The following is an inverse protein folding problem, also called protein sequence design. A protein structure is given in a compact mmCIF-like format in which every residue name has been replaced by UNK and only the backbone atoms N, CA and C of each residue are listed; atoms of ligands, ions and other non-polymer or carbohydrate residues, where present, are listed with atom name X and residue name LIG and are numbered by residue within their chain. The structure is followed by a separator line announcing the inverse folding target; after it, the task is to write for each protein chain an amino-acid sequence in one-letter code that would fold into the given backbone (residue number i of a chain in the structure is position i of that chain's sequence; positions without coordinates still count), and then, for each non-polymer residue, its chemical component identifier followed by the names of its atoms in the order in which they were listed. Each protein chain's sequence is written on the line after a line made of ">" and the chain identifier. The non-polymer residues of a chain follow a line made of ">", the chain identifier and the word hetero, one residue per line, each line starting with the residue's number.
data_IF_679597218951
#
_entry.id   IF_679597218951
#
_cell.length_a   1.000
_cell.length_b   1.000
_cell.length_c   1.000
_cell.angle_alpha   90.00
_cell.angle_beta   90.00
_cell.angle_gamma   90.00
#
_symmetry.space_group_name_H-M   'P 1'
#
loop_
_entity.id
_entity.type
_entity.pdbx_description
1 polymer ?
#
# COMPACT_ATOMS: atom_id res chain seq x y z
N UNK A 1 21.13 2.11 -12.58
CA UNK A 1 21.27 3.25 -13.27
C UNK A 1 20.73 5.01 -12.37
N UNK A 2 21.84 5.69 -12.24
CA UNK A 2 21.32 7.04 -11.44
C UNK A 2 20.28 7.52 -11.65
N UNK A 3 19.03 7.57 -11.01
CA UNK A 3 17.57 8.25 -11.47
C UNK A 3 17.77 10.15 -11.00
N UNK A 4 18.81 10.36 -10.08
CA UNK A 4 18.59 11.45 -9.18
C UNK A 4 17.68 11.09 -8.25
N UNK A 5 17.20 12.43 -7.36
CA UNK A 5 15.81 12.26 -6.32
C UNK A 5 15.46 13.56 -6.80
N UNK A 6 13.70 13.24 -7.14
CA UNK A 6 13.26 14.27 -7.31
C UNK A 6 12.73 15.27 -6.33
N UNK A 7 12.61 14.83 -4.93
CA UNK A 7 11.86 15.42 -3.41
C UNK A 7 12.83 16.55 -2.89
N UNK A 8 14.44 16.09 -2.99
CA UNK A 8 15.31 16.60 -2.62
C UNK A 8 16.30 17.79 -3.93
N UNK A 9 15.95 17.65 -4.78
CA UNK A 9 16.52 18.15 -6.16
C UNK A 9 17.72 17.82 -6.58
N UNK A 10 18.33 16.38 -5.83
CA UNK A 10 19.58 16.43 -6.45
C UNK A 10 19.66 15.40 -7.91
N UNK A 11 20.51 15.35 -8.52
CA UNK A 11 21.11 14.66 -9.87
C UNK A 11 21.90 13.55 -9.60
N UNK A 12 22.46 13.14 -7.88
CA UNK A 12 23.16 12.01 -7.82
C UNK A 12 22.56 11.77 -6.50
N UNK A 13 21.73 10.28 -6.36
CA UNK A 13 21.61 9.88 -4.63
C UNK A 13 21.66 8.52 -4.72
N UNK A 14 21.62 7.79 -3.68
CA UNK A 14 21.60 6.73 -3.13
C UNK A 14 21.82 6.55 -1.77
N UNK A 15 20.88 5.45 -1.21
CA UNK A 15 20.96 5.22 0.04
C UNK A 15 22.24 4.82 0.99
N UNK A 16 22.60 5.33 2.02
CA UNK A 16 23.67 5.50 2.58
C UNK A 16 23.61 5.49 4.12
N UNK A 17 22.65 5.47 4.74
CA UNK A 17 22.53 5.68 6.41
C UNK A 17 21.74 4.71 7.40
N UNK A 18 21.86 3.86 6.42
CA UNK A 18 21.66 1.71 7.56
C UNK A 18 21.99 1.03 6.84
N UNK A 19 23.29 0.93 7.24
CA UNK A 19 24.38 -0.28 6.57
C UNK A 19 23.90 -1.52 7.42
N UNK A 20 22.82 -1.57 8.36
CA UNK A 20 23.20 -2.52 9.75
C UNK A 20 21.49 -3.40 8.86
N UNK A 21 20.46 -2.96 8.22
CA UNK A 21 19.12 -3.12 7.56
C UNK A 21 19.06 -3.17 6.65
N UNK A 22 20.08 -2.64 5.31
CA UNK A 22 19.95 -2.47 3.70
C UNK A 22 21.45 -2.66 3.67
N UNK A 23 21.21 -3.94 2.38
CA UNK A 23 22.76 -4.15 2.37
C UNK A 23 23.38 -3.54 1.13
N UNK A 24 22.31 -2.85 0.65
CA UNK A 24 22.80 -1.46 -0.77
C UNK A 24 23.54 -0.52 -0.18
N UNK A 25 23.30 -0.22 1.01
CA UNK A 25 23.94 1.03 1.65
C UNK A 25 25.62 0.72 2.00
N UNK A 26 25.64 -0.56 3.18
CA UNK A 26 26.64 -1.41 3.49
C UNK A 26 27.61 -1.65 2.10
N UNK A 27 27.14 -1.66 0.81
CA UNK A 27 27.92 -1.89 -0.44
C UNK A 27 28.41 -0.76 -0.74
N UNK A 28 27.64 0.75 -0.48
CA UNK A 28 28.18 1.82 -1.03
C UNK A 28 29.16 1.93 0.03
N UNK A 29 29.39 2.03 1.54
CA UNK A 29 30.39 2.38 2.41
C UNK A 29 31.29 1.35 2.05
N UNK A 30 31.49 -0.20 1.55
CA UNK A 30 32.52 -0.72 1.08
C UNK A 30 33.30 -0.04 0.31
N UNK A 31 32.53 0.14 -1.19
CA UNK A 31 32.88 1.01 -2.05
C UNK A 31 33.82 2.50 -1.90
N UNK A 32 33.01 3.31 -1.21
CA UNK A 32 33.53 4.32 -0.65
C UNK A 32 35.15 4.16 0.25
N UNK A 33 35.25 3.47 0.97
CA UNK A 33 36.18 2.83 1.45
C UNK A 33 37.32 2.41 0.70
N UNK A 34 37.23 1.61 0.00
CA UNK A 34 37.78 1.00 -0.97
C UNK A 34 38.33 2.20 -2.03
N UNK A 35 37.69 3.38 -2.30
CA UNK A 35 38.48 4.37 -3.08
C UNK A 35 38.94 5.21 -2.15
N UNK A 36 38.47 5.68 -1.35
CA UNK A 36 39.38 6.59 -0.06
C UNK A 36 40.92 5.56 -0.18
N UNK A 37 40.81 4.51 0.29
CA UNK A 37 41.85 3.62 -0.17
C UNK A 37 42.69 3.23 -1.43
N UNK A 38 42.56 4.09 -2.85
CA UNK A 38 43.06 3.91 -3.99
C UNK A 38 43.08 2.19 -4.19
N UNK A 39 42.21 1.53 -3.64
CA UNK A 39 41.75 0.43 -3.83
C UNK A 39 40.90 -0.15 -5.33
N UNK A 40 40.77 0.64 -5.95
CA UNK A 40 39.95 0.87 -6.93
C UNK A 40 40.45 1.00 -8.49
N UNK A 41 41.12 -0.11 -8.93
CA UNK A 41 41.47 -0.30 -10.37
C UNK A 41 40.93 -0.48 -11.12
N UNK A 42 40.52 -0.61 -12.66
CA UNK A 42 39.85 -0.39 -13.72
C UNK A 42 39.26 -2.35 -13.66
N UNK A 43 40.36 -2.87 -13.45
CA UNK A 43 40.02 -4.29 -13.34
C UNK A 43 39.05 -4.44 -12.10
N UNK A 44 39.22 -4.24 -11.03
CA UNK A 44 38.28 -4.58 -9.88
C UNK A 44 37.05 -3.72 -9.89
N UNK A 45 36.87 -2.36 -10.75
CA UNK A 45 35.79 -1.65 -11.14
C UNK A 45 34.92 -2.69 -11.94
N UNK A 46 35.24 -2.96 -12.98
CA UNK A 46 34.43 -3.85 -13.66
C UNK A 46 33.90 -5.24 -12.70
N UNK A 47 34.38 -5.84 -12.39
CA UNK A 47 34.10 -6.89 -11.04
C UNK A 47 32.80 -6.86 -10.10
N UNK A 48 33.08 -5.79 -10.00
CA UNK A 48 31.98 -4.94 -8.20
C UNK A 48 31.33 -4.69 -9.01
N UNK A 49 31.07 -4.12 -10.57
CA UNK A 49 29.86 -3.59 -11.24
C UNK A 49 28.87 -4.80 -11.35
N UNK A 50 29.78 -5.52 -12.04
CA UNK A 50 28.89 -7.57 -12.53
C UNK A 50 28.51 -7.78 -10.98
N UNK A 51 28.99 -7.73 -9.92
CA UNK A 51 28.38 -8.25 -8.91
C UNK A 51 27.73 -7.33 -7.74
N UNK A 52 27.55 -6.07 -8.09
CA UNK A 52 26.50 -5.28 -7.82
C UNK A 52 25.22 -5.19 -8.37
N UNK A 53 25.26 -5.36 -10.17
CA UNK A 53 24.14 -4.97 -10.73
C UNK A 53 23.48 -6.80 -10.00
N UNK A 54 24.09 -7.57 -10.13
CA UNK A 54 23.13 -9.05 -9.88
C UNK A 54 22.39 -8.72 -8.23
N UNK A 55 23.80 -7.98 -7.15
CA UNK A 55 23.09 -7.79 -5.65
C UNK A 55 22.11 -6.91 -5.82
N UNK A 56 21.85 -5.65 -6.15
CA UNK A 56 20.83 -4.49 -6.22
C UNK A 56 19.53 -5.58 -6.88
N UNK A 57 19.25 -6.01 -7.75
CA UNK A 57 18.29 -6.75 -8.09
C UNK A 57 17.84 -7.50 -7.28
N UNK A 58 18.52 -8.74 -6.42
CA UNK A 58 18.28 -9.56 -5.46
C UNK A 58 17.58 -8.48 -4.61
N UNK A 59 18.67 -7.72 -3.84
CA UNK A 59 18.06 -6.82 -2.89
C UNK A 59 16.72 -5.90 -2.64
N UNK A 60 16.35 -5.68 -4.53
CA UNK A 60 15.06 -5.07 -4.40
C UNK A 60 13.70 -6.19 -4.58
N UNK A 61 14.34 -7.33 -4.96
CA UNK A 61 12.72 -8.42 -5.23
C UNK A 61 12.72 -8.71 -3.27
N UNK A 62 13.47 -8.85 -2.62
CA UNK A 62 13.70 -8.98 -1.09
C UNK A 62 13.45 -8.28 -0.77
N UNK A 63 13.25 -6.66 -0.71
CA UNK A 63 12.68 -5.77 0.22
C UNK A 63 11.10 -5.74 -0.17
N UNK A 64 10.73 -6.15 -1.45
CA UNK A 64 9.35 -5.73 -1.93
C UNK A 64 8.78 -7.13 -0.78
N UNK A 65 9.28 -8.54 -0.83
CA UNK A 65 9.22 -9.37 -0.58
C UNK A 65 8.70 -9.04 1.21
N UNK A 66 9.33 -8.26 1.56
CA UNK A 66 10.21 -8.39 3.27
C UNK A 66 8.67 -7.26 3.53
N UNK A 67 8.28 -6.27 2.88
CA UNK A 67 7.24 -5.24 2.77
C UNK A 67 5.89 -6.07 2.37
N UNK A 68 5.94 -6.67 1.60
CA UNK A 68 4.18 -7.53 1.13
C UNK A 68 3.90 -8.89 2.48
N UNK A 69 5.44 -8.94 2.84
CA UNK A 69 4.78 -9.95 3.62
C UNK A 69 4.73 -9.32 5.22
N UNK A 70 5.26 -8.27 5.76
CA UNK A 70 4.75 -7.11 6.56
C UNK A 70 3.56 -6.62 6.62
N UNK A 71 2.29 -5.98 5.53
CA UNK A 71 1.60 -5.68 5.11
C UNK A 71 0.76 -6.69 5.48
N UNK A 72 0.43 -7.96 4.54
CA UNK A 72 0.17 -9.33 4.72
C UNK A 72 -0.05 -9.72 6.15
N UNK A 73 0.78 -9.68 7.36
CA UNK A 73 0.67 -9.88 8.44
C UNK A 73 0.19 -8.72 9.36
N UNK A 74 0.29 -7.34 8.96
CA UNK A 74 -0.68 -6.30 9.50
C UNK A 74 -2.22 -6.99 9.28
N UNK A 75 -2.54 -7.09 7.85
CA UNK A 75 -4.28 -7.88 7.42
C UNK A 75 -4.46 -8.25 8.13
N UNK A 76 -3.59 -9.64 8.56
CA UNK A 76 -4.21 -10.67 8.97
C UNK A 76 -4.54 -10.10 10.48
N UNK A 77 -3.70 -9.36 11.28
CA UNK A 77 -3.98 -9.56 12.83
C UNK A 77 -4.95 -7.96 12.42
N UNK A 78 -5.30 -7.42 11.54
CA UNK A 78 -6.28 -6.51 11.02
C UNK A 78 -7.84 -6.87 11.56
N UNK A 79 -7.79 -8.03 10.35
CA UNK A 79 -8.72 -9.02 10.66
C UNK A 79 -9.17 -9.97 11.45
N UNK A 80 -8.26 -10.33 12.16
CA UNK A 80 -8.44 -11.74 13.09
C UNK A 80 -8.90 -10.58 14.74
N UNK A 81 -8.78 -9.62 14.51
CA UNK A 81 -9.24 -7.91 15.68
C UNK A 81 -10.38 -8.14 15.06
N UNK A 82 -10.98 -7.81 14.16
CA UNK A 82 -12.51 -8.02 14.01
C UNK A 82 -13.06 -8.82 13.51
N UNK A 83 -13.18 -10.01 14.01
CA UNK A 83 -13.79 -11.03 14.04
C UNK A 83 -14.86 -10.99 14.95
N UNK A 84 -14.78 -10.62 16.02
CA UNK A 84 -15.66 -10.20 17.66
C UNK A 84 -16.64 -9.56 17.11
N UNK A 85 -16.41 -8.77 16.23
CA UNK A 85 -17.16 -7.37 15.99
C UNK A 85 -17.97 -7.21 14.60
N UNK A 86 -18.26 -9.18 14.00
CA UNK A 86 -19.32 -8.73 12.87
C UNK A 86 -20.48 -8.77 13.46
N UNK A 87 -21.24 -8.02 12.14
CA UNK A 87 -22.77 -7.24 12.75
C UNK A 87 -22.69 -6.24 13.52
N UNK A 88 -21.95 -5.63 13.89
CA UNK A 88 -21.57 -4.17 14.17
C UNK A 88 -21.57 -2.95 13.48
N UNK A 89 -22.11 -1.83 13.82
CA UNK A 89 -22.12 -0.70 13.16
C UNK A 89 -20.54 -0.14 13.15
N UNK A 90 -20.24 0.59 12.21
CA UNK A 90 -19.05 1.49 12.37
C UNK A 90 -19.35 2.77 11.92
N UNK A 91 -18.62 3.83 12.09
CA UNK A 91 -18.46 5.19 11.70
C UNK A 91 -16.71 4.94 10.49
N UNK A 92 -17.24 5.19 9.52
CA UNK A 92 -15.78 5.09 8.50
C UNK A 92 -15.81 6.43 7.84
N UNK A 93 -14.68 6.44 6.67
CA UNK A 93 -14.62 7.10 5.79
C UNK A 93 -14.70 6.65 4.57
N UNK A 94 -14.93 7.28 3.57
CA UNK A 94 -14.25 6.45 2.28
C UNK A 94 -12.67 6.81 1.73
N UNK A 95 -11.74 5.44 1.63
CA UNK A 95 -10.58 5.21 1.46
C UNK A 95 -9.75 5.94 -0.04
N UNK A 96 -11.04 4.48 -0.57
CA UNK A 96 -10.87 4.64 -1.63
C UNK A 96 -12.21 4.39 -2.43
N UNK A 97 -12.15 4.67 -3.95
CA UNK A 97 -13.32 3.76 -4.57
C UNK A 97 -12.79 3.28 -6.47
N UNK A 98 -13.30 2.20 -6.52
CA UNK A 98 -12.57 1.35 -7.63
C UNK A 98 -13.95 0.46 -8.15
N UNK A 99 -13.62 0.28 -9.38
CA UNK A 99 -15.11 -0.42 -10.35
C UNK A 99 -15.84 -1.74 -9.80
N UNK A 100 -15.47 -2.17 -8.69
CA UNK A 100 -15.89 -3.19 -8.01
C UNK A 100 -16.49 -3.32 -6.30
N UNK A 101 -16.12 -1.66 -6.12
CA UNK A 101 -16.82 -1.44 -4.67
C UNK A 101 -15.63 -0.11 -4.22
N UNK A 102 -16.46 0.02 -2.79
CA UNK A 102 -16.01 1.40 -2.43
C UNK A 102 -14.52 0.92 -1.22
N UNK A 103 -14.02 1.26 -0.90
CA UNK A 103 -12.65 0.78 0.25
C UNK A 103 -13.05 2.28 1.75
N UNK A 104 -13.54 1.33 2.81
CA UNK A 104 -13.70 2.39 4.00
C UNK A 104 -13.08 1.79 4.74
N UNK A 105 -12.31 3.27 5.51
CA UNK A 105 -11.39 2.94 6.45
C UNK A 105 -12.09 3.36 8.02
N UNK A 106 -11.76 2.36 8.57
CA UNK A 106 -12.00 2.69 10.11
C UNK A 106 -11.52 3.70 11.01
N UNK A 107 -11.95 4.25 12.14
CA UNK A 107 -11.19 5.14 12.99
C UNK A 107 -9.62 4.49 13.61
N UNK A 108 -9.71 3.13 13.50
CA UNK A 108 -8.83 2.45 14.60
C UNK A 108 -7.95 1.67 12.90
N UNK A 109 -7.74 2.42 12.41
CA UNK A 109 -6.78 2.10 11.10
C UNK A 109 -7.24 0.91 10.14
N UNK A 110 -8.42 0.21 10.37
CA UNK A 110 -9.17 -1.66 9.92
C UNK A 110 -9.65 -0.49 8.79
N UNK A 111 -9.27 -1.35 7.41
CA UNK A 111 -10.40 -1.15 5.90
C UNK A 111 -11.17 -2.12 5.61
N UNK A 112 -11.73 -2.14 5.54
CA UNK A 112 -12.78 -2.90 4.75
C UNK A 112 -13.63 -2.47 3.34
N UNK A 113 -14.04 -3.51 2.70
CA UNK A 113 -14.54 -3.59 1.65
C UNK A 113 -16.29 -3.06 1.02
N UNK A 114 -16.54 -2.32 0.96
CA UNK A 114 -18.35 -2.45 0.57
C UNK A 114 -18.37 -2.79 -1.03
N UNK A 115 -18.97 -4.31 -1.43
CA UNK A 115 -19.02 -4.36 -2.44
C UNK A 115 -20.17 -3.27 -3.22
N UNK A 116 -20.21 -3.14 -4.53
CA UNK A 116 -21.44 -2.72 -5.03
C UNK A 116 -22.13 -3.61 -5.57
N UNK A 117 -22.56 -4.52 -5.68
CA UNK A 117 -23.53 -5.83 -5.24
C UNK A 117 -24.57 -5.72 -4.29
N UNK A 118 -23.77 -5.33 -3.41
CA UNK A 118 -24.02 -4.84 -1.44
C UNK A 118 -24.99 -3.65 -1.57
N UNK A 119 -25.11 -2.57 -2.21
CA UNK A 119 -25.40 -1.26 -2.25
C UNK A 119 -27.02 -1.60 -3.03
N UNK A 120 -27.84 -1.77 -2.63
CA UNK A 120 -29.16 -2.14 -3.03
C UNK A 120 -30.14 -0.64 -3.38
N UNK A 121 -29.85 0.24 -2.62
CA UNK A 121 -30.29 1.38 -2.68
C UNK A 121 -30.54 2.36 -3.83
N UNK A 122 -29.23 1.66 -4.37
CA UNK A 122 -29.63 2.52 -5.85
C UNK A 122 -28.45 1.64 -6.84
N UNK A 123 -28.55 2.00 -8.16
CA UNK A 123 -27.39 1.55 -9.60
C UNK A 123 -26.51 2.24 -9.53
N UNK A 124 -25.16 2.25 -9.02
CA UNK A 124 -24.29 3.03 -9.36
C UNK A 124 -23.43 2.40 -10.30
N UNK A 125 -22.52 3.63 -10.88
CA UNK A 125 -22.12 3.93 -11.98
C UNK A 125 -20.22 4.45 -11.33
N UNK A 126 -19.40 4.01 -11.54
CA UNK A 126 -17.96 4.46 -11.44
C UNK A 126 -17.60 5.66 -12.48
N UNK A 127 -17.41 6.54 -11.78
CA UNK A 127 -17.04 7.23 -12.82
C UNK A 127 -14.85 7.49 -12.07
N UNK A 128 -14.43 7.06 -13.71
CA UNK A 128 -13.01 7.06 -13.52
C UNK A 128 -12.25 8.43 -13.18
N UNK A 129 -12.81 9.42 -14.49
CA UNK A 129 -12.34 10.95 -14.41
C UNK A 129 -12.32 11.50 -13.32
N UNK A 130 -13.51 11.42 -12.43
CA UNK A 130 -13.49 11.92 -11.37
C UNK A 130 -13.70 11.13 -10.03
N UNK A 131 -13.17 9.91 -9.91
CA UNK A 131 -12.87 8.78 -8.84
C UNK A 131 -14.08 8.80 -7.97
N UNK A 132 -15.23 8.60 -8.67
CA UNK A 132 -16.92 8.46 -8.00
C UNK A 132 -17.76 7.92 -8.18
N UNK A 133 -18.10 7.11 -7.25
CA UNK A 133 -19.51 6.70 -7.35
C UNK A 133 -20.79 7.43 -7.74
N UNK A 134 -21.48 7.74 -8.43
CA UNK A 134 -23.17 8.45 -9.13
C UNK A 134 -24.14 7.22 -9.19
N UNK A 135 -24.84 7.18 -8.17
CA UNK A 135 -26.48 7.11 -8.13
C UNK A 135 -27.40 7.19 -9.67
N UNK A 136 -27.74 6.02 -10.21
CA UNK A 136 -28.50 6.54 -11.33
C UNK A 136 -29.88 7.07 -11.33
N UNK A 137 -30.60 6.68 -10.46
CA UNK A 137 -31.74 7.28 -9.62
C UNK A 137 -32.06 8.23 -8.59
N UNK A 138 -30.87 8.02 -7.64
CA UNK A 138 -31.44 8.94 -6.84
C UNK A 138 -30.54 10.01 -6.26
N UNK A 139 -29.21 9.67 -7.59
CA UNK A 139 -28.45 10.60 -7.84
C UNK A 139 -27.10 11.06 -6.39
N UNK A 140 -27.46 10.27 -5.72
CA UNK A 140 -26.55 9.79 -4.50
C UNK A 140 -25.12 9.62 -5.07
N UNK A 141 -23.94 10.44 -4.47
CA UNK A 141 -22.89 10.30 -5.03
C UNK A 141 -21.97 10.29 -3.88
N UNK A 142 -20.96 9.12 -4.15
CA UNK A 142 -19.87 8.89 -2.95
C UNK A 142 -18.63 9.40 -3.33
N UNK A 143 -17.83 10.27 -2.93
CA UNK A 143 -16.40 10.73 -3.21
C UNK A 143 -15.64 10.27 -1.89
N UNK A 144 -14.16 10.39 -2.02
CA UNK A 144 -12.74 10.24 -1.21
C UNK A 144 -13.34 10.90 0.01
N UNK A 145 -13.16 10.44 0.97
CA UNK A 145 -13.32 11.48 2.83
C UNK A 145 -13.95 11.35 2.95
N UNK A 146 -15.59 10.96 2.42
CA UNK A 146 -17.10 11.11 2.64
C UNK A 146 -16.49 10.27 3.75
N UNK A 147 -17.59 10.76 4.62
CA UNK A 147 -17.93 9.95 5.96
C UNK A 147 -19.15 9.38 5.36
N UNK A 148 -19.47 7.67 6.09
CA UNK A 148 -20.28 7.20 5.72
C UNK A 148 -20.14 6.20 7.17
N UNK A 149 -21.15 4.82 7.00
CA UNK A 149 -21.42 4.18 8.28
C UNK A 149 -21.91 3.35 7.79
N UNK A 150 -21.24 1.88 8.29
CA UNK A 150 -21.15 0.45 7.72
C UNK A 150 -21.21 -0.35 8.74
N UNK A 151 -22.00 -1.80 8.11
CA UNK A 151 -21.58 -2.80 8.95
C UNK A 151 -20.68 -3.73 8.79
N UNK A 152 -19.97 -3.91 9.75
CA UNK A 152 -19.14 -5.10 9.29
C UNK A 152 -19.69 -6.79 8.86
N UNK A 153 -19.81 -7.18 7.72
CA UNK A 153 -20.29 -8.70 7.60
C UNK A 153 -19.99 -9.64 7.48
N UNK A 154 -18.63 -9.79 7.14
CA UNK A 154 -17.89 -10.64 7.51
C UNK A 154 -16.27 -10.76 7.57
N UNK A 155 -15.65 -11.26 8.65
CA UNK A 155 -14.04 -11.18 8.26
C UNK A 155 -13.71 -12.73 8.18
N UNK A 156 -12.75 -12.59 6.66
CA UNK A 156 -12.19 -13.82 6.26
C UNK A 156 -10.40 -13.75 6.50
N UNK A 157 -10.38 -14.62 7.45
CA UNK A 157 -8.59 -14.63 8.35
C UNK A 157 -7.76 -15.31 7.13
N UNK A 158 -8.75 -16.06 6.10
CA UNK A 158 -8.01 -16.78 4.90
C UNK A 158 -7.44 -16.24 3.91
N UNK A 159 -8.53 -15.62 3.64
CA UNK A 159 -8.27 -14.47 2.54
C UNK A 159 -7.67 -12.81 2.92
N UNK A 160 -7.77 -12.25 4.95
CA UNK A 160 -7.09 -11.22 4.96
C UNK A 160 -8.17 -10.14 4.87
N UNK A 161 -9.84 -10.68 4.28
CA UNK A 161 -10.60 -9.09 3.87
C UNK A 161 -11.55 -9.20 4.55
N UNK A 162 -12.06 -8.14 4.76
CA UNK A 162 -13.44 -7.77 5.25
C UNK A 162 -14.41 -7.05 4.65
N UNK A 163 -15.44 -7.65 4.69
CA UNK A 163 -16.96 -7.03 3.93
C UNK A 163 -17.85 -6.42 4.54
N UNK A 164 -18.12 -5.36 4.55
CA UNK A 164 -18.56 -4.65 4.75
C UNK A 164 -19.74 -4.02 4.15
N UNK A 165 -21.11 -3.82 4.69
CA UNK A 165 -22.51 -2.89 4.21
C UNK A 165 -22.70 -1.66 4.57
N UNK A 166 -22.50 -0.58 3.19
CA UNK A 166 -22.98 0.67 4.18
C UNK A 166 -24.43 0.63 4.57
N UNK A 167 -24.58 0.88 5.44
CA UNK A 167 -25.77 1.31 6.23
C UNK A 167 -26.66 2.72 5.68
N UNK A 168 -27.28 2.78 5.33
CA UNK A 168 -28.29 3.72 4.76
C UNK A 168 -28.92 4.35 5.69
N UNK A 169 -28.89 5.37 5.89
CA UNK A 169 -29.65 5.92 7.10
C UNK A 169 -30.86 6.68 6.20
N UNK A 170 -31.90 6.32 6.15
CA UNK A 170 -32.99 7.36 5.71
C UNK A 170 -32.94 8.25 6.31
N UNK A 171 -32.30 9.70 6.54
CA UNK A 171 -32.62 10.94 6.76
C UNK A 171 -34.07 11.05 7.18
#
# INVERSE_FOLDING_TARGET
>A
ENKGHFGIASTCYTHFTSPIRRYPDLMVHRLIRQALRNRLNKSQLKKQTEFLLRTVEHCSETEQNAVETERDTTDLKMTEYMVPFVGEPFDAHITGLTRFGIFVGLDNGVEGLVHIDSMDDDEYVYQEDTMTFKGLRGGKKYTMGMPVRVTLVKADKEKRELDSLLVTYRL
#
